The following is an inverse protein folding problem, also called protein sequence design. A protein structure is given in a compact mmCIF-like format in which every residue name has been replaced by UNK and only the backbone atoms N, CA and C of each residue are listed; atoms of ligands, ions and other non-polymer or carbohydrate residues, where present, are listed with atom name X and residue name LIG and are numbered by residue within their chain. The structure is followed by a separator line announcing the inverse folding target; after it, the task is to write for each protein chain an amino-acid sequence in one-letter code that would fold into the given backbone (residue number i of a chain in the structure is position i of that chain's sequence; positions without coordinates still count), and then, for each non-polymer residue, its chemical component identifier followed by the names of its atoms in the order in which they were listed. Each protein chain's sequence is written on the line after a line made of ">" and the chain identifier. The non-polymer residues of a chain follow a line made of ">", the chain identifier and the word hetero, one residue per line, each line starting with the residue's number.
data_IF_419151871424
#
_entry.id   IF_419151871424
#
_cell.length_a   1.000
_cell.length_b   1.000
_cell.length_c   1.000
_cell.angle_alpha   90.00
_cell.angle_beta   90.00
_cell.angle_gamma   90.00
#
_symmetry.space_group_name_H-M   'P 1'
#
loop_
_entity.id
_entity.type
_entity.pdbx_description
1 polymer ?
#
# COMPACT_ATOMS: atom_id res chain seq x y z
N UNK A 1 -13.51 0.47 -35.63
CA UNK A 1 -12.13 -0.23 -35.52
C UNK A 1 -11.42 0.79 -36.28
N UNK A 2 -10.44 0.91 -35.62
CA UNK A 2 -9.37 2.04 -35.02
C UNK A 2 -8.45 1.21 -34.18
N UNK A 3 -7.37 0.77 -34.89
CA UNK A 3 -6.37 -0.09 -34.23
C UNK A 3 -5.51 1.35 -33.22
N UNK A 4 -5.62 0.71 -31.96
CA UNK A 4 -4.74 2.36 -31.12
C UNK A 4 -3.81 1.02 -30.30
N UNK A 5 -3.77 0.36 -30.54
CA UNK A 5 -3.12 -0.76 -29.11
C UNK A 5 -1.70 -1.04 -29.54
N UNK A 6 -0.69 -0.61 -30.35
CA UNK A 6 0.80 -0.82 -29.77
C UNK A 6 1.55 0.12 -29.84
N UNK A 7 1.52 1.13 -30.49
CA UNK A 7 2.01 2.40 -30.88
C UNK A 7 2.11 3.36 -29.72
N UNK A 8 1.20 3.22 -28.19
CA UNK A 8 1.34 3.95 -27.44
C UNK A 8 1.23 3.62 -26.03
N UNK A 9 1.99 1.96 -25.75
CA UNK A 9 2.94 1.37 -24.61
C UNK A 9 4.27 1.98 -24.63
N UNK A 10 4.84 2.22 -25.51
CA UNK A 10 6.09 2.82 -25.24
C UNK A 10 6.27 4.29 -24.64
N UNK A 11 5.57 4.95 -24.70
CA UNK A 11 5.55 6.42 -23.97
C UNK A 11 5.60 6.31 -22.24
N UNK A 12 4.51 5.49 -21.35
CA UNK A 12 4.68 5.71 -20.34
C UNK A 12 6.34 4.43 -19.58
N UNK A 13 6.52 3.73 -20.71
CA UNK A 13 7.97 3.24 -20.35
C UNK A 13 9.03 3.81 -20.94
N UNK A 14 8.86 4.97 -21.52
CA UNK A 14 10.11 5.94 -21.90
C UNK A 14 10.00 7.02 -20.47
N UNK A 15 9.39 7.19 -20.43
CA UNK A 15 8.77 8.46 -19.29
C UNK A 15 9.78 7.56 -17.45
N UNK A 16 9.25 6.32 -17.51
CA UNK A 16 9.47 5.52 -16.48
C UNK A 16 11.25 5.63 -16.42
N UNK A 17 11.47 5.07 -17.53
CA UNK A 17 13.17 5.31 -18.12
C UNK A 17 13.80 6.04 -17.31
N UNK A 18 13.25 7.44 -17.72
CA UNK A 18 13.79 8.50 -17.66
C UNK A 18 14.08 9.28 -15.78
N UNK A 19 12.50 8.41 -15.24
CA UNK A 19 12.51 8.94 -13.82
C UNK A 19 13.57 8.08 -13.19
N UNK A 20 13.57 6.58 -13.52
CA UNK A 20 14.38 5.49 -12.64
C UNK A 20 16.01 5.82 -13.44
N UNK A 21 16.73 6.49 -14.35
CA UNK A 21 17.87 7.05 -15.23
C UNK A 21 18.30 8.37 -13.70
N UNK A 22 17.18 9.05 -13.54
CA UNK A 22 17.23 10.73 -12.54
C UNK A 22 18.02 9.56 -11.12
N UNK A 23 17.27 9.04 -10.71
CA UNK A 23 17.63 7.77 -9.56
C UNK A 23 18.52 7.34 -9.66
N UNK A 24 18.91 6.69 -10.31
CA UNK A 24 20.56 5.94 -10.62
C UNK A 24 21.65 7.03 -10.29
N UNK A 25 21.30 8.06 -11.05
CA UNK A 25 22.41 9.19 -11.29
C UNK A 25 22.38 9.48 -9.59
N UNK A 26 21.32 10.31 -9.61
CA UNK A 26 21.01 10.90 -8.05
C UNK A 26 22.14 9.53 -6.60
N UNK A 27 20.94 8.57 -7.05
CA UNK A 27 21.93 7.22 -6.01
C UNK A 27 23.47 7.15 -6.55
N UNK A 28 24.00 6.92 -7.57
CA UNK A 28 25.25 6.58 -8.02
C UNK A 28 26.57 7.63 -7.26
N UNK A 29 25.46 9.24 -7.32
CA UNK A 29 26.64 10.07 -6.28
C UNK A 29 26.18 10.26 -4.89
N UNK A 30 25.12 9.62 -4.40
CA UNK A 30 24.97 9.64 -2.94
C UNK A 30 25.31 8.90 -1.96
N UNK A 31 25.42 7.67 -2.87
CA UNK A 31 26.02 6.20 -1.58
C UNK A 31 27.21 5.97 -1.73
N UNK A 32 28.05 6.69 -2.20
CA UNK A 32 29.35 6.77 -2.13
C UNK A 32 30.04 6.19 -3.04
N UNK A 33 31.71 5.81 -2.62
CA UNK A 33 32.66 5.36 -3.24
C UNK A 33 32.42 4.03 -3.98
N UNK A 34 31.78 3.18 -3.69
CA UNK A 34 31.53 1.78 -3.85
C UNK A 34 29.97 1.42 -3.80
N UNK A 35 29.16 2.07 -4.57
CA UNK A 35 27.53 2.25 -4.36
C UNK A 35 26.65 0.36 -4.81
N UNK A 36 27.65 0.01 -5.56
CA UNK A 36 27.60 -1.60 -6.00
C UNK A 36 28.08 -2.57 -5.19
N UNK A 37 28.62 -2.50 -4.53
CA UNK A 37 29.07 -3.42 -3.18
C UNK A 37 27.07 -3.28 -2.23
N UNK A 38 26.52 -2.52 -2.19
CA UNK A 38 25.21 -2.41 -1.50
C UNK A 38 24.88 -3.49 -2.05
N UNK A 39 24.59 -3.79 -3.41
CA UNK A 39 23.95 -4.63 -4.10
C UNK A 39 24.48 -5.70 -4.06
N UNK A 40 26.15 -5.75 -4.14
CA UNK A 40 26.48 -7.24 -4.02
C UNK A 40 26.16 -8.30 -2.53
N UNK A 41 26.46 -6.95 -1.56
CA UNK A 41 26.73 -7.36 -0.70
C UNK A 41 25.14 -8.01 0.39
N UNK A 42 24.03 -7.09 -0.48
CA UNK A 42 22.63 -7.52 -0.07
C UNK A 42 21.60 -8.00 -1.21
N UNK A 43 22.08 -8.13 -2.30
CA UNK A 43 21.48 -9.46 -3.25
C UNK A 43 19.70 -9.94 -2.92
N UNK A 44 20.06 -10.74 -2.05
CA UNK A 44 18.48 -11.35 -1.96
C UNK A 44 17.51 -10.00 -1.53
N UNK A 45 18.01 -8.60 -1.08
CA UNK A 45 17.01 -7.63 -0.59
C UNK A 45 17.04 -7.44 -1.90
N UNK A 46 17.43 -6.89 -2.93
CA UNK A 46 17.74 -6.37 -4.76
C UNK A 46 16.56 -7.24 -4.94
N UNK A 47 16.93 -8.77 -5.10
CA UNK A 47 16.01 -9.69 -5.41
C UNK A 47 14.38 -9.54 -4.77
N UNK A 48 14.50 -9.83 -3.86
CA UNK A 48 13.13 -9.89 -3.16
C UNK A 48 12.10 -8.43 -3.64
N UNK A 49 12.90 -7.52 -3.73
CA UNK A 49 12.33 -5.81 -4.05
C UNK A 49 12.14 -6.07 -5.33
N UNK A 50 12.82 -6.86 -6.64
CA UNK A 50 12.63 -6.95 -7.66
C UNK A 50 10.79 -7.33 -7.63
N UNK A 51 10.33 -7.98 -7.24
CA UNK A 51 9.18 -8.60 -7.20
C UNK A 51 8.34 -7.56 -6.49
N UNK A 52 8.34 -7.50 -5.04
CA UNK A 52 7.63 -6.63 -3.92
C UNK A 52 7.40 -5.32 -4.54
N UNK A 53 8.51 -4.66 -5.14
CA UNK A 53 7.82 -3.28 -6.08
C UNK A 53 7.34 -3.39 -6.87
N UNK A 54 7.32 -4.47 -7.66
CA UNK A 54 6.24 -4.86 -9.22
C UNK A 54 4.78 -5.08 -8.33
N UNK A 55 4.54 -5.93 -7.38
CA UNK A 55 3.26 -6.02 -6.66
C UNK A 55 2.69 -4.40 -5.84
N UNK A 56 3.89 -3.80 -5.61
CA UNK A 56 3.11 -2.50 -4.49
C UNK A 56 2.80 -1.72 -5.64
N UNK A 57 3.51 -1.47 -6.83
CA UNK A 57 2.61 -0.26 -8.08
C UNK A 57 1.34 -0.87 -8.15
N UNK A 58 1.33 -2.64 -8.49
CA UNK A 58 0.37 -2.47 -9.40
C UNK A 58 -1.00 -2.82 -8.12
N UNK A 59 -0.51 -2.80 -6.46
CA UNK A 59 -1.93 -3.22 -5.79
C UNK A 59 -2.22 -2.02 -5.16
N UNK A 60 -2.97 -2.32 -3.62
CA UNK A 60 -2.99 -1.35 -2.82
C UNK A 60 -2.64 -1.73 -1.01
N UNK A 61 -2.12 -3.15 -1.49
CA UNK A 61 -1.54 -3.82 -0.22
C UNK A 61 0.18 -3.54 -0.18
N UNK A 62 0.83 -3.15 -1.43
CA UNK A 62 2.28 -2.66 -1.33
C UNK A 62 2.52 -3.75 -1.78
N UNK A 63 4.29 -3.59 -1.33
CA UNK A 63 4.93 -4.73 -1.65
C UNK A 63 5.20 -5.68 -0.02
N UNK A 64 4.80 -5.24 0.91
CA UNK A 64 4.45 -6.32 2.23
C UNK A 64 4.78 -7.41 2.14
N UNK A 65 3.30 -8.38 1.27
CA UNK A 65 2.84 -9.58 1.07
C UNK A 65 4.13 -10.14 0.54
N UNK A 66 4.99 -9.42 -0.02
CA UNK A 66 6.33 -10.32 -0.69
C UNK A 66 7.19 -9.99 0.33
N UNK A 67 7.78 -8.89 0.66
CA UNK A 67 8.99 -8.58 1.51
C UNK A 67 9.16 -9.23 2.63
N UNK A 68 8.17 -9.40 3.15
CA UNK A 68 7.69 -10.04 4.79
C UNK A 68 8.20 -10.87 5.07
N UNK A 69 7.98 -11.80 4.31
CA UNK A 69 8.19 -13.14 4.42
C UNK A 69 9.66 -13.64 4.45
N UNK A 70 10.42 -13.31 3.44
CA UNK A 70 11.30 -13.13 2.99
C UNK A 70 12.94 -12.15 3.82
N UNK A 71 12.24 -11.08 4.50
CA UNK A 71 12.46 -10.75 5.32
C UNK A 71 12.86 -11.00 6.67
N UNK A 72 11.72 -11.23 7.27
CA UNK A 72 11.58 -12.14 8.13
C UNK A 72 12.19 -13.71 8.99
N UNK A 73 11.50 -14.25 7.42
CA UNK A 73 12.74 -15.38 7.85
C UNK A 73 13.52 -16.38 7.07
N UNK A 74 13.88 -15.21 6.49
CA UNK A 74 15.23 -15.86 5.52
C UNK A 74 16.42 -14.91 6.03
N UNK A 75 16.18 -14.18 6.12
CA UNK A 75 17.08 -12.64 6.47
C UNK A 75 17.14 -12.83 8.16
N UNK A 76 16.28 -13.28 9.29
CA UNK A 76 16.14 -12.86 10.08
C UNK A 76 16.33 -11.13 10.54
N UNK A 77 15.61 -10.16 9.88
CA UNK A 77 15.73 -8.95 10.07
C UNK A 77 14.79 -8.83 10.67
N UNK A 78 14.94 -7.42 11.73
CA UNK A 78 13.92 -7.40 12.55
C UNK A 78 12.35 -6.78 12.47
N UNK A 79 11.57 -7.07 12.95
CA UNK A 79 10.08 -5.91 12.92
C UNK A 79 10.04 -4.60 12.62
N UNK A 80 11.19 -3.69 13.54
CA UNK A 80 11.08 -2.61 13.52
C UNK A 80 12.32 -1.99 12.37
N UNK A 81 13.12 -2.65 11.76
CA UNK A 81 13.85 -2.45 10.97
C UNK A 81 13.20 -2.62 9.96
N UNK A 82 11.96 -3.48 9.57
CA UNK A 82 11.52 -3.97 8.29
C UNK A 82 10.50 -2.94 8.07
N UNK A 83 10.10 -2.54 9.28
CA UNK A 83 8.82 -1.41 9.32
C UNK A 83 9.72 0.30 8.48
N UNK A 84 10.70 0.69 9.17
CA UNK A 84 11.57 1.59 8.30
C UNK A 84 12.12 1.54 7.21
N UNK A 85 12.64 0.32 7.08
CA UNK A 85 13.03 -0.01 5.34
C UNK A 85 11.95 0.18 4.54
N UNK A 86 10.52 0.03 4.86
CA UNK A 86 9.21 -0.21 4.38
C UNK A 86 8.74 1.49 3.74
N UNK A 87 9.33 2.16 4.99
CA UNK A 87 8.55 3.23 4.42
C UNK A 87 9.66 4.11 3.92
N UNK A 88 11.07 3.88 3.88
CA UNK A 88 12.11 4.32 3.04
C UNK A 88 12.10 4.00 2.14
N UNK A 89 11.40 2.84 1.21
CA UNK A 89 12.01 2.53 0.34
C UNK A 89 10.60 2.89 -0.84
N UNK A 90 9.41 2.92 -0.22
CA UNK A 90 8.19 3.48 -0.52
C UNK A 90 8.39 4.78 -0.74
N UNK A 91 9.10 5.85 -0.03
CA UNK A 91 8.98 6.90 -0.43
C UNK A 91 9.95 7.03 -1.82
N UNK A 92 10.47 6.19 -2.75
CA UNK A 92 11.62 5.89 -3.36
C UNK A 92 10.36 5.28 -4.74
N UNK A 93 10.14 4.20 -4.57
CA UNK A 93 8.87 2.97 -5.28
C UNK A 93 7.68 3.97 -5.68
N UNK A 94 7.18 4.47 -4.73
CA UNK A 94 5.56 4.68 -4.92
C UNK A 94 5.59 6.31 -5.13
N UNK A 95 6.33 7.01 -4.86
CA UNK A 95 6.79 8.16 -5.56
C UNK A 95 7.51 8.33 -7.19
N UNK A 96 8.25 7.14 -7.27
CA UNK A 96 8.14 6.87 -8.68
C UNK A 96 7.07 6.36 -9.32
N UNK A 97 6.15 5.37 -9.01
CA UNK A 97 4.43 4.88 -9.84
C UNK A 97 4.07 5.89 -9.55
N UNK A 98 3.76 7.34 -8.46
CA UNK A 98 2.48 7.98 -8.61
C UNK A 98 2.78 8.91 -9.55
N UNK A 99 4.26 9.24 -10.08
CA UNK A 99 4.95 10.39 -11.26
C UNK A 99 4.03 9.59 -12.30
N UNK A 100 4.29 8.20 -12.77
CA UNK A 100 4.25 7.80 -14.08
C UNK A 100 2.47 7.81 -14.23
N UNK A 101 1.93 7.27 -12.86
CA UNK A 101 0.39 7.39 -12.39
C UNK A 101 -0.35 8.86 -13.39
N UNK A 102 0.33 9.90 -12.89
CA UNK A 102 0.38 11.43 -13.31
C UNK A 102 0.42 11.58 -14.44
N UNK A 103 1.50 11.13 -14.69
CA UNK A 103 1.68 11.06 -16.40
C UNK A 103 0.83 10.64 -17.61
N UNK A 104 0.68 9.25 -17.08
CA UNK A 104 -0.19 8.36 -18.00
C UNK A 104 -1.74 8.69 -17.67
N UNK A 105 -1.95 10.03 -17.04
CA UNK A 105 -3.58 10.47 -17.21
C UNK A 105 -4.23 9.60 -15.93
N UNK A 106 -3.63 8.43 -15.65
CA UNK A 106 -4.75 7.48 -15.30
C UNK A 106 -5.86 7.89 -14.10
N UNK A 107 -6.96 7.57 -14.04
CA UNK A 107 -7.86 8.72 -13.30
C UNK A 107 -7.55 7.97 -11.67
N UNK A 108 -7.49 9.30 -11.24
CA UNK A 108 -7.33 9.23 -9.44
C UNK A 108 -8.17 10.38 -8.64
N UNK A 109 -8.75 9.73 -7.34
CA UNK A 109 -9.38 10.67 -6.60
C UNK A 109 -8.94 11.59 -5.54
N UNK A 110 -8.76 12.91 -6.07
CA UNK A 110 -7.56 13.69 -5.62
C UNK A 110 -8.32 14.12 -4.65
N UNK A 111 -9.72 14.39 -4.48
CA UNK A 111 -10.75 14.69 -3.03
C UNK A 111 -10.31 13.71 -1.82
N UNK A 112 -10.00 12.47 -2.35
CA UNK A 112 -9.55 11.35 -1.31
C UNK A 112 -7.79 11.97 -0.92
N UNK A 113 -7.45 12.14 -2.07
CA UNK A 113 -5.93 12.28 -1.51
C UNK A 113 -5.24 13.26 -0.56
N UNK A 114 -6.13 14.22 -1.01
CA UNK A 114 -6.22 15.99 -0.32
C UNK A 114 -6.58 15.92 1.45
N UNK A 115 -8.03 14.87 1.37
CA UNK A 115 -8.47 14.73 2.93
C UNK A 115 -7.73 13.75 3.94
N UNK A 116 -7.81 12.53 3.37
CA UNK A 116 -6.73 11.31 3.65
C UNK A 116 -5.35 11.60 4.05
N UNK A 117 -4.39 12.51 2.98
CA UNK A 117 -3.29 12.65 3.51
C UNK A 117 -3.03 13.38 4.69
N UNK A 118 -4.08 14.57 5.31
CA UNK A 118 -3.99 15.26 6.00
C UNK A 118 -4.02 14.87 7.66
N UNK A 119 -4.91 13.46 7.49
CA UNK A 119 -5.19 12.46 8.50
C UNK A 119 -4.25 11.96 8.64
N UNK A 120 -3.56 11.76 7.40
CA UNK A 120 -2.14 10.30 7.15
C UNK A 120 -1.09 11.10 8.27
N UNK A 121 -0.63 12.36 7.90
CA UNK A 121 0.68 12.81 8.39
C UNK A 121 0.42 12.86 9.65
N UNK A 122 -0.83 13.67 10.27
CA UNK A 122 -1.12 13.35 11.56
C UNK A 122 -0.55 12.12 12.38
N UNK A 123 -1.55 10.83 11.55
CA UNK A 123 -1.65 9.60 12.46
C UNK A 123 0.05 9.04 12.23
N UNK A 124 0.52 9.21 11.30
CA UNK A 124 2.24 8.58 10.92
C UNK A 124 2.89 8.90 12.22
N UNK A 125 2.98 10.54 12.18
CA UNK A 125 3.60 11.78 13.21
C UNK A 125 3.40 10.99 14.84
N UNK A 126 1.97 10.87 14.95
CA UNK A 126 1.58 10.49 16.53
C UNK A 126 1.87 8.98 16.74
N UNK A 127 1.98 8.27 15.50
CA UNK A 127 2.21 6.84 15.88
C UNK A 127 3.86 6.68 16.43
N UNK A 128 4.49 6.90 14.60
CA UNK A 128 6.41 6.71 14.89
C UNK A 128 6.76 7.36 16.31
N UNK A 129 5.89 8.46 16.87
CA UNK A 129 6.59 9.18 17.63
C UNK A 129 6.18 8.60 19.73
N UNK A 130 5.00 8.21 19.43
CA UNK A 130 3.94 7.79 20.70
C UNK A 130 3.64 6.52 20.79
N UNK A 131 3.15 5.94 19.78
CA UNK A 131 2.78 4.41 19.81
C UNK A 131 3.78 3.05 19.32
N UNK A 132 4.95 3.65 18.33
CA UNK A 132 6.00 2.68 18.01
C UNK A 132 6.58 2.21 19.12
N UNK A 133 6.96 2.68 20.20
CA UNK A 133 7.66 2.32 21.44
C UNK A 133 7.38 1.41 22.51
N UNK A 134 5.60 1.63 22.41
CA UNK A 134 4.93 0.70 23.43
C UNK A 134 4.29 -0.55 22.63
N UNK A 135 4.14 -0.95 21.92
CA UNK A 135 3.81 -2.11 21.35
C UNK A 135 4.45 -3.04 20.44
N UNK A 136 4.54 -4.50 20.97
CA UNK A 136 5.03 -4.95 20.61
C UNK A 136 4.77 -5.36 18.78
N UNK A 137 6.34 -5.39 18.13
CA UNK A 137 5.52 -5.79 16.91
C UNK A 137 5.45 -7.18 16.38
N UNK A 138 5.05 -8.22 17.24
CA UNK A 138 4.30 -9.24 16.57
C UNK A 138 2.97 -9.03 16.72
N UNK A 139 2.44 -8.37 17.72
CA UNK A 139 0.74 -8.00 18.20
C UNK A 139 1.01 -7.18 16.69
N UNK A 140 1.39 -5.86 16.39
CA UNK A 140 1.02 -4.87 15.52
C UNK A 140 0.83 -5.94 14.48
N UNK A 141 1.52 -6.66 13.92
CA UNK A 141 1.80 -7.39 12.40
C UNK A 141 0.69 -8.15 12.36
N UNK A 142 0.47 -9.03 13.25
CA UNK A 142 -0.76 -9.89 13.07
C UNK A 142 -1.92 -9.51 13.76
N UNK A 143 -2.34 -8.22 13.94
CA UNK A 143 -3.72 -7.35 14.20
C UNK A 143 -3.49 -6.62 12.62
N UNK A 144 -2.62 -5.95 11.95
CA UNK A 144 -2.46 -5.41 10.73
C UNK A 144 -2.70 -7.03 9.73
N UNK A 145 -2.28 -8.14 9.60
CA UNK A 145 -2.85 -9.08 8.74
C UNK A 145 -4.12 -9.38 9.14
N UNK A 146 -4.73 -9.58 10.34
CA UNK A 146 -6.03 -10.04 10.72
C UNK A 146 -7.11 -8.95 10.02
N UNK A 147 -6.79 -7.46 9.94
CA UNK A 147 -7.59 -6.86 9.39
C UNK A 147 -7.52 -6.43 8.39
N UNK A 148 -6.46 -6.77 7.86
CA UNK A 148 -6.71 -7.29 5.91
C UNK A 148 -6.76 -8.60 5.50
N UNK A 149 -6.64 -9.60 6.39
CA UNK A 149 -7.84 -11.15 5.97
C UNK A 149 -9.16 -10.56 6.12
N UNK A 150 -9.38 -9.57 6.79
CA UNK A 150 -11.27 -9.82 6.97
C UNK A 150 -11.51 -8.46 6.21
N UNK A 151 -10.63 -7.79 5.48
CA UNK A 151 -11.00 -7.30 4.09
C UNK A 151 -10.81 -7.90 3.04
N UNK A 152 -10.06 -8.99 2.39
CA UNK A 152 -10.36 -10.00 1.76
C UNK A 152 -11.42 -10.41 1.68
N UNK A 153 -11.95 -11.04 2.66
CA UNK A 153 -13.38 -11.81 2.81
C UNK A 153 -14.54 -10.80 2.49
N UNK A 154 -14.79 -9.91 3.05
CA UNK A 154 -15.39 -8.89 2.33
C UNK A 154 -15.41 -8.55 1.04
N UNK A 155 -14.64 -8.12 0.36
CA UNK A 155 -14.55 -7.82 -0.75
C UNK A 155 -13.84 -8.85 -1.86
N UNK A 156 -13.81 -10.24 -1.20
CA UNK A 156 -14.80 -11.24 -2.36
C UNK A 156 -16.30 -11.50 -2.15
N UNK A 157 -17.30 -11.14 -1.05
CA UNK A 157 -18.45 -11.90 -1.06
C UNK A 157 -19.02 -10.50 -1.81
N UNK A 158 -17.97 -8.86 -2.06
CA UNK A 158 -18.79 -7.88 -2.60
C UNK A 158 -18.82 -8.23 -4.15
N UNK A 159 -17.68 -9.06 -4.41
CA UNK A 159 -17.42 -8.88 -6.02
C UNK A 159 -17.82 -10.29 -6.60
N UNK A 160 -18.38 -11.24 -5.86
CA UNK A 160 -19.38 -12.42 -6.35
C UNK A 160 -20.37 -12.03 -7.27
N UNK A 161 -21.03 -10.70 -7.11
CA UNK A 161 -22.28 -9.93 -7.84
C UNK A 161 -21.78 -8.77 -8.81
N UNK A 162 -22.46 -9.23 -9.94
CA UNK A 162 -22.41 -7.87 -10.96
C UNK A 162 -23.21 -6.40 -10.22
N UNK A 163 -22.02 -5.63 -10.26
CA UNK A 163 -22.28 -4.30 -9.37
C UNK A 163 -22.06 -3.28 -10.02
N UNK A 164 -22.75 -1.93 -9.79
CA UNK A 164 -22.38 -1.19 -10.67
C UNK A 164 -21.10 -0.19 -9.94
N UNK A 165 -19.72 -0.47 -10.35
CA UNK A 165 -19.18 0.76 -10.05
C UNK A 165 -19.07 2.20 -10.36
N UNK A 166 -18.76 3.22 -9.45
CA UNK A 166 -18.26 4.31 -9.94
C UNK A 166 -16.99 4.81 -10.22
N UNK A 167 -16.80 5.60 -10.92
CA UNK A 167 -15.61 6.08 -11.75
C UNK A 167 -15.44 7.23 -10.81
N UNK A 168 -16.27 7.89 -10.26
CA UNK A 168 -15.90 9.26 -8.97
C UNK A 168 -16.53 8.97 -7.93
N UNK A 169 -16.14 9.63 -6.33
CA UNK A 169 -16.75 9.60 -5.46
C UNK A 169 -18.07 10.30 -5.47
N UNK A 170 -19.30 9.45 -5.24
CA UNK A 170 -20.77 10.81 -5.05
C UNK A 170 -20.79 11.05 -4.29
N UNK A 171 -21.09 12.60 -4.17
CA UNK A 171 -21.75 13.47 -3.01
C UNK A 171 -20.75 13.47 -1.84
N UNK A 172 -19.56 14.34 -2.68
CA UNK A 172 -18.65 14.94 -1.51
C UNK A 172 -18.66 15.86 -1.03
N UNK A 173 -19.52 15.51 0.54
CA UNK A 173 -19.78 16.80 1.69
C UNK A 173 -18.99 16.72 2.78
N UNK A 174 -19.11 17.47 3.99
CA UNK A 174 -18.50 18.01 5.09
C UNK A 174 -18.24 16.56 5.18
N UNK A 175 -19.47 15.59 5.98
CA UNK A 175 -19.36 14.01 6.45
C UNK A 175 -18.23 13.33 5.93
N UNK A 176 -17.91 13.12 4.36
CA UNK A 176 -16.82 12.64 3.43
C UNK A 176 -15.84 13.27 4.07
N UNK A 177 -15.64 14.46 3.97
CA UNK A 177 -14.42 14.45 4.26
C UNK A 177 -14.06 14.71 5.38
N UNK A 178 -14.44 14.75 6.73
CA UNK A 178 -14.51 13.94 8.50
C UNK A 178 -13.85 12.83 8.01
N UNK A 179 -14.99 11.94 7.33
CA UNK A 179 -14.50 10.42 7.52
C UNK A 179 -13.53 10.49 6.94
N UNK A 180 -12.97 10.74 5.53
CA UNK A 180 -11.36 10.07 5.18
C UNK A 180 -10.40 10.92 5.75
N UNK A 181 -10.21 12.10 6.22
CA UNK A 181 -9.72 12.41 7.71
C UNK A 181 -9.47 11.58 8.44
N UNK A 182 -10.27 10.85 9.06
CA UNK A 182 -10.54 9.93 10.10
C UNK A 182 -9.80 8.85 9.27
N UNK A 183 -9.70 8.51 8.52
CA UNK A 183 -9.50 7.22 7.36
C UNK A 183 -8.24 7.26 7.35
N UNK A 184 -7.73 8.51 6.83
CA UNK A 184 -6.47 9.23 6.39
C UNK A 184 -5.61 8.49 8.03
N UNK A 185 -5.83 9.33 8.87
CA UNK A 185 -5.42 9.10 10.58
C UNK A 185 -5.22 7.54 10.82
N UNK A 186 -6.35 6.84 11.09
CA UNK A 186 -6.10 5.56 11.27
C UNK A 186 -5.36 4.78 10.20
N UNK A 187 -5.21 5.22 9.17
CA UNK A 187 -4.33 4.78 8.02
C UNK A 187 -2.42 4.81 8.48
N UNK A 188 -2.89 6.32 8.96
CA UNK A 188 -1.37 7.15 9.28
C UNK A 188 -1.07 6.14 10.05
N UNK A 189 -1.48 5.94 11.18
CA UNK A 189 -1.13 5.12 12.83
C UNK A 189 -0.66 4.15 12.15
N UNK A 190 -1.42 2.95 11.37
CA UNK A 190 -0.83 1.96 10.71
C UNK A 190 0.53 1.88 10.04
N UNK A 191 0.65 2.80 9.81
CA UNK A 191 1.89 2.86 8.59
C UNK A 191 3.44 3.76 9.38
N UNK A 192 3.02 4.07 10.45
CA UNK A 192 3.77 4.09 11.15
C UNK A 192 3.81 2.90 12.30
N UNK A 193 3.49 1.88 12.34
CA UNK A 193 3.47 1.07 12.90
C UNK A 193 3.71 -0.12 12.77
N UNK A 194 3.36 -0.63 11.11
CA UNK A 194 3.87 -1.60 10.59
C UNK A 194 4.76 -1.75 9.20
N UNK A 195 4.44 0.44 8.17
CA UNK A 195 5.24 0.57 7.70
C UNK A 195 4.12 0.66 6.21
N UNK A 196 3.11 0.03 6.11
CA UNK A 196 1.90 0.42 5.17
C UNK A 196 0.71 0.33 6.22
N UNK A 197 -0.12 1.17 5.30
CA UNK A 197 -1.73 0.61 6.37
C UNK A 197 -2.87 2.06 5.58
N UNK A 198 -1.83 3.16 5.20
CA UNK A 198 -2.93 4.12 4.81
C UNK A 198 -3.65 3.61 3.69
N UNK A 199 -2.61 3.12 2.34
CA UNK A 199 -2.99 2.84 1.28
C UNK A 199 -4.40 1.84 1.28
N UNK A 200 -4.18 0.66 1.84
CA UNK A 200 -5.14 -0.47 1.98
C UNK A 200 -6.24 -0.25 2.91
N UNK A 201 -6.55 0.53 3.97
CA UNK A 201 -7.92 0.96 4.65
C UNK A 201 -8.28 2.23 3.64
N UNK A 202 -7.48 3.30 3.16
CA UNK A 202 -8.36 4.21 2.00
C UNK A 202 -9.04 3.26 1.29
N UNK A 203 -8.32 2.38 0.86
CA UNK A 203 -8.95 1.63 -0.49
C UNK A 203 -10.00 0.80 0.04
N UNK A 204 -9.92 0.04 1.27
CA UNK A 204 -10.77 -0.71 1.59
C UNK A 204 -12.33 -0.07 1.80
N UNK A 205 -12.55 1.65 2.19
CA UNK A 205 -12.99 2.49 2.35
C UNK A 205 -13.72 2.74 1.16
N UNK A 206 -13.24 3.42 0.46
CA UNK A 206 -13.35 3.44 -1.10
C UNK A 206 -13.83 2.62 -1.87
N UNK A 207 -13.49 0.97 -2.00
CA UNK A 207 -13.88 0.43 -2.79
C UNK A 207 -15.56 -0.47 -2.00
N UNK A 208 -15.18 -0.60 -0.65
CA UNK A 208 -16.33 -0.80 -0.20
C UNK A 208 -18.04 -0.14 0.30
N UNK A 209 -17.61 1.26 0.68
CA UNK A 209 -18.42 2.07 1.15
C UNK A 209 -18.74 3.06 -0.17
N UNK A 210 -18.07 3.70 -1.16
CA UNK A 210 -18.48 4.41 -1.91
C UNK A 210 -18.45 3.89 -3.22
N UNK A 211 -18.32 2.25 -3.00
CA UNK A 211 -18.14 1.24 -4.69
C UNK A 211 -17.67 2.27 -5.70
N UNK A 212 -16.19 2.52 -5.18
CA UNK A 212 -15.53 3.39 -6.24
C UNK A 212 -15.13 1.73 -6.99
N UNK A 213 -14.46 2.24 -7.96
CA UNK A 213 -13.73 1.39 -9.02
C UNK A 213 -12.54 1.00 -8.72
N UNK A 214 -11.84 -0.08 -8.51
CA UNK A 214 -10.62 -0.55 -7.94
C UNK A 214 -9.39 -0.17 -9.29
N UNK A 215 -9.86 0.03 -10.71
CA UNK A 215 -8.70 0.45 -11.12
C UNK A 215 -8.50 2.06 -11.04
N UNK A 216 -9.63 2.57 -10.14
CA UNK A 216 -9.48 4.02 -9.68
C UNK A 216 -8.85 3.71 -8.28
N UNK A 217 -9.41 3.02 -7.50
CA UNK A 217 -8.80 3.41 -5.90
C UNK A 217 -7.78 2.73 -6.11
N UNK A 218 -7.02 1.68 -6.70
CA UNK A 218 -5.46 1.28 -6.40
C UNK A 218 -4.53 2.52 -7.08
N UNK A 219 -4.86 2.98 -7.93
CA UNK A 219 -3.88 4.11 -8.03
C UNK A 219 -3.92 5.38 -6.96
N UNK A 220 -5.10 5.95 -6.70
CA UNK A 220 -5.45 7.05 -5.52
C UNK A 220 -4.62 6.14 -4.64
N UNK A 221 -4.29 4.97 -4.04
CA UNK A 221 -3.95 4.51 -2.80
C UNK A 221 -2.55 4.53 -2.85
N UNK A 222 -2.24 4.13 -4.16
CA UNK A 222 -0.27 4.46 -4.20
C UNK A 222 0.34 5.63 -4.32
N UNK A 223 -0.90 6.80 -4.46
CA UNK A 223 -0.31 8.33 -4.58
C UNK A 223 -0.31 8.23 -3.06
N UNK A 224 -1.49 7.91 -2.16
CA UNK A 224 -1.64 8.39 -0.75
C UNK A 224 -0.40 7.64 0.12
N UNK A 225 0.18 6.13 -0.31
CA UNK A 225 1.10 6.10 0.24
C UNK A 225 2.52 6.65 0.10
N UNK A 226 2.67 7.03 -0.92
CA UNK A 226 3.27 7.96 -1.39
C UNK A 226 4.03 9.17 -0.61
N UNK A 227 2.91 9.47 -0.39
CA UNK A 227 2.55 11.22 0.21
C UNK A 227 3.33 10.78 1.94
N UNK A 228 2.56 8.85 2.21
CA UNK A 228 2.80 8.94 3.59
C UNK A 228 4.16 8.56 4.01
N UNK A 229 4.58 7.83 3.19
CA UNK A 229 6.02 7.39 3.08
C UNK A 229 6.90 8.44 3.06
N UNK A 230 7.15 9.33 2.51
CA UNK A 230 7.44 10.68 2.60
C UNK A 230 7.58 10.84 3.46
N UNK A 231 6.02 11.60 4.18
CA UNK A 231 6.97 11.92 5.75
C UNK A 231 6.90 11.06 6.45
N UNK A 232 6.73 10.15 6.67
CA UNK A 232 7.36 9.07 7.89
C UNK A 232 8.79 8.60 7.48
N UNK A 233 8.96 8.13 6.17
CA UNK A 233 10.79 8.65 6.61
C UNK A 233 11.38 9.81 6.82
N UNK A 234 10.84 10.80 6.80
CA UNK A 234 11.32 11.98 7.07
C UNK A 234 11.61 12.29 8.34
N UNK A 235 10.64 11.36 9.37
CA UNK A 235 10.15 11.82 10.72
C UNK A 235 11.24 10.94 11.15
N UNK A 236 11.58 9.44 10.47
CA UNK A 236 12.75 8.17 11.28
C UNK A 236 13.72 9.05 11.15
N UNK A 237 14.38 9.29 9.94
CA UNK A 237 15.90 9.73 9.24
C UNK A 237 16.08 11.25 10.25
N UNK A 238 14.82 12.65 10.51
CA UNK A 238 15.19 13.83 10.94
C UNK A 238 14.81 14.06 12.67
N UNK A 239 13.83 13.05 12.68
CA UNK A 239 13.29 13.20 14.26
C UNK A 239 14.22 11.90 15.01
N UNK A 240 13.33 11.08 14.94
CA UNK A 240 13.73 9.66 15.61
C UNK A 240 15.23 9.10 15.35
N UNK A 241 15.54 9.39 14.42
CA UNK A 241 17.22 9.09 14.23
C UNK A 241 17.61 6.85 14.07
N UNK A 242 16.56 6.64 14.02
CA UNK A 242 16.56 5.11 13.96
C UNK A 242 16.73 4.56 12.94
N UNK A 243 17.04 5.30 11.81
CA UNK A 243 17.58 4.93 10.32
C UNK A 243 18.93 4.23 10.44
N UNK A 244 19.28 2.87 11.28
CA UNK A 244 20.59 2.58 11.03
C UNK A 244 21.57 2.42 9.95
N UNK A 245 22.70 2.00 10.22
CA UNK A 245 23.54 2.03 9.23
C UNK A 245 23.21 0.63 8.05
N UNK A 246 22.73 -0.85 8.49
CA UNK A 246 21.95 -1.49 8.39
C UNK A 246 20.76 -1.64 7.16
N UNK A 247 20.09 -0.72 7.69
CA UNK A 247 18.58 -0.30 7.13
C UNK A 247 18.60 0.14 6.08
N UNK A 248 19.87 1.37 6.53
CA UNK A 248 20.58 2.61 5.16
C UNK A 248 21.13 1.32 4.04
N UNK A 249 21.91 0.35 4.30
CA UNK A 249 22.71 -0.49 3.34
C UNK A 249 21.61 -1.39 2.76
N UNK A 250 20.76 -1.73 3.49
CA UNK A 250 19.34 -2.65 2.76
C UNK A 250 18.85 -1.59 1.70
N UNK A 251 18.42 -0.29 2.10
CA UNK A 251 17.68 1.41 1.26
C UNK A 251 18.46 1.38 -0.04
N UNK A 252 19.99 0.97 0.08
CA UNK A 252 20.79 1.41 -1.00
C UNK A 252 20.64 0.19 -1.70
N UNK A 253 20.59 -1.25 -1.23
CA UNK A 253 20.38 -2.00 -2.02
C UNK A 253 19.55 -2.23 -3.05
N UNK A 254 18.09 -1.22 -2.13
CA UNK A 254 16.86 -1.63 -2.99
C UNK A 254 16.45 -0.65 -4.13
N UNK A 255 16.80 0.56 -3.50
CA UNK A 255 16.85 2.13 -4.80
C UNK A 255 16.74 1.46 -6.01
N UNK A 256 17.87 0.93 -6.61
CA UNK A 256 17.66 1.04 -8.20
C UNK A 256 17.14 -0.21 -8.94
N UNK A 257 16.60 -1.06 -7.97
CA UNK A 257 15.26 -1.77 -8.53
C UNK A 257 13.88 -1.34 -8.26
N UNK A 258 13.89 -0.72 -6.95
CA UNK A 258 12.58 -0.54 -7.23
C UNK A 258 11.97 1.03 -7.79
N UNK A 259 12.80 1.78 -7.89
CA UNK A 259 11.99 2.70 -9.18
C UNK A 259 11.97 2.38 -10.14
N UNK A 260 11.96 1.13 -10.54
CA UNK A 260 11.77 0.30 -11.80
C UNK A 260 11.00 -0.42 -11.93
N UNK A 261 10.96 -1.20 -10.69
CA UNK A 261 9.50 -2.14 -10.65
C UNK A 261 8.34 -1.35 -10.19
N UNK A 262 8.14 -0.51 -9.44
CA UNK A 262 6.89 0.66 -8.74
C UNK A 262 6.03 1.10 -9.87
N UNK A 263 6.83 1.30 -10.60
CA UNK A 263 6.33 2.05 -11.68
C UNK A 263 5.74 1.52 -13.11
N UNK A 264 6.40 0.24 -13.29
CA UNK A 264 6.06 -1.14 -14.02
C UNK A 264 5.16 -1.77 -13.40
N UNK A 265 4.90 -2.14 -11.83
CA UNK A 265 3.56 -2.78 -11.21
C UNK A 265 2.80 -1.81 -11.60
N UNK A 266 2.72 -0.21 -11.84
CA UNK A 266 1.83 0.80 -11.91
C UNK A 266 1.22 0.87 -13.39
N UNK A 267 2.17 0.87 -14.23
CA UNK A 267 1.70 0.50 -15.70
C UNK A 267 0.90 -0.79 -16.13
N UNK A 268 1.35 -1.65 -15.57
CA UNK A 268 0.82 -3.15 -15.44
C UNK A 268 -0.75 -2.91 -15.05
N UNK A 269 -1.21 -2.68 -13.72
CA UNK A 269 -2.24 -2.48 -13.44
C UNK A 269 -3.48 -1.59 -14.48
N UNK A 270 -2.92 -0.52 -15.09
CA UNK A 270 -3.41 0.14 -15.90
C UNK A 270 -4.48 -0.98 -16.85
N UNK A 271 -3.42 -1.92 -17.60
CA UNK A 271 -3.79 -2.98 -18.35
C UNK A 271 -4.53 -3.83 -17.98
N UNK A 272 -4.63 -4.29 -16.45
CA UNK A 272 -5.72 -5.06 -15.75
C UNK A 272 -6.56 -5.10 -15.76
N UNK A 273 -7.49 -6.01 -15.89
CA UNK A 273 -9.06 -5.88 -16.01
C UNK A 273 -9.82 -5.60 -13.98
N UNK A 274 -10.49 -4.84 -14.01
CA UNK A 274 -10.69 -4.58 -12.52
C UNK A 274 -10.83 -5.98 -11.53
N UNK A 275 -11.91 -7.19 -12.36
CA UNK A 275 -11.09 -8.14 -11.21
C UNK A 275 -10.27 -8.78 -11.11
N UNK A 276 -8.83 -9.38 -12.18
CA UNK A 276 -8.02 -9.13 -12.30
C UNK A 276 -7.19 -8.97 -10.73
N UNK A 277 -7.30 -7.49 -10.98
CA UNK A 277 -7.05 -6.11 -9.24
C UNK A 277 -7.58 -7.38 -8.35
N UNK A 278 -8.62 -7.50 -8.27
CA UNK A 278 -9.13 -8.06 -7.41
C UNK A 278 -8.97 -9.56 -6.53
N UNK A 279 -8.50 -10.15 -7.70
CA UNK A 279 -7.78 -11.98 -7.58
C UNK A 279 -6.77 -11.58 -6.93
N UNK A 280 -5.61 -11.34 -7.74
CA UNK A 280 -3.99 -10.72 -7.08
C UNK A 280 -4.09 -10.07 -5.91
N UNK A 281 -4.85 -9.07 -5.41
CA UNK A 281 -4.90 -8.39 -4.44
C UNK A 281 -5.52 -9.84 -3.09
N UNK A 282 -6.41 -10.29 -3.21
CA UNK A 282 -7.00 -11.44 -2.25
C UNK A 282 -5.89 -13.02 -2.32
N UNK A 283 -5.38 -12.91 -3.77
CA UNK A 283 -4.31 -14.33 -3.52
C UNK A 283 -3.27 -13.45 -2.77
N UNK A 284 -2.66 -12.00 -2.66
CA UNK A 284 -1.34 -11.69 -1.92
C UNK A 284 -1.92 -11.71 -0.67
N UNK A 285 -2.89 -10.66 0.06
CA UNK A 285 -3.18 -11.19 1.08
C UNK A 285 -3.98 -12.90 2.01
N UNK A 286 -4.00 -13.46 1.26
CA UNK A 286 -3.92 -15.03 1.54
C UNK A 286 -2.64 -15.16 2.06
N UNK A 287 -1.37 -14.89 1.11
CA UNK A 287 -0.19 -15.31 1.38
C UNK A 287 0.23 -14.90 2.58
N UNK A 288 0.02 -13.01 2.66
CA UNK A 288 0.51 -12.86 3.53
C UNK A 288 -0.20 -13.45 5.12
N UNK A 289 -1.52 -13.35 4.89
CA UNK A 289 -1.84 -14.35 6.07
C UNK A 289 -1.94 -15.57 6.57
N UNK A 290 -1.28 -16.37 5.25
CA UNK A 290 -1.05 -17.76 5.87
C UNK A 290 0.63 -17.37 6.62
N UNK A 291 1.72 -16.90 5.55
CA UNK A 291 3.18 -16.19 6.27
C UNK A 291 3.19 -15.63 7.56
N UNK A 292 1.95 -14.56 7.76
CA UNK A 292 2.08 -14.42 9.41
C UNK A 292 1.78 -15.58 10.49
N UNK A 293 0.78 -16.11 9.92
CA UNK A 293 0.62 -17.50 10.88
C UNK A 293 1.71 -18.30 11.11
N UNK A 294 2.41 -18.27 9.93
CA UNK A 294 3.44 -19.89 10.23
C UNK A 294 4.82 -18.97 10.70
N UNK A 295 4.70 -17.23 10.64
CA UNK A 295 6.46 -16.72 10.88
C UNK A 295 6.20 -16.17 12.13
N UNK A 296 4.74 -15.82 12.69
CA UNK A 296 4.59 -14.74 13.84
C UNK A 296 4.55 -15.31 15.04
N UNK A 297 5.23 -15.36 16.18
CA UNK A 297 4.49 -16.48 17.25
C UNK A 297 3.52 -16.25 18.00
N UNK A 298 2.73 -17.41 17.73
CA UNK A 298 1.59 -17.65 18.37
C UNK A 298 1.06 -16.96 19.64
N UNK A 299 1.99 -16.21 20.57
CA UNK A 299 1.41 -15.87 22.15
C UNK A 299 -0.12 -15.76 22.42
N UNK A 300 -0.75 -15.66 23.38
CA UNK A 300 -2.09 -15.22 23.67
C UNK A 300 -2.39 -14.18 23.67
N UNK A 301 -1.12 -13.24 23.79
CA UNK A 301 -1.74 -11.70 23.04
C UNK A 301 -1.83 -11.55 21.64
N UNK A 302 -0.65 -11.93 21.33
CA UNK A 302 -1.04 -12.22 19.42
C UNK A 302 -2.12 -12.75 18.89
N UNK A 303 -2.78 -14.00 19.40
CA UNK A 303 -3.98 -14.88 19.19
C UNK A 303 -4.74 -13.86 19.24
N UNK A 304 -4.90 -13.34 20.76
CA UNK A 304 -6.27 -12.46 21.38
C UNK A 304 -6.47 -11.30 20.62
N UNK A 305 -5.07 -10.19 20.74
CA UNK A 305 -5.54 -8.75 19.38
C UNK A 305 -5.83 -9.24 18.03
N UNK A 306 -5.32 -10.17 17.52
CA UNK A 306 -5.38 -10.84 16.35
C UNK A 306 -6.78 -10.87 16.04
N UNK A 307 -7.37 -11.85 16.74
CA UNK A 307 -8.86 -12.13 16.75
C UNK A 307 -10.21 -11.35 16.84
N UNK A 308 -9.37 -10.76 17.98
CA UNK A 308 -10.28 -9.06 18.18
C UNK A 308 -10.08 -8.15 17.08
N UNK A 309 -9.32 -7.58 16.85
CA UNK A 309 -8.95 -6.93 15.12
C UNK A 309 -9.75 -7.44 13.85
N UNK A 310 -9.74 -9.11 14.04
CA UNK A 310 -10.53 -9.64 13.32
C UNK A 310 -12.12 -9.41 12.99
N UNK A 311 -12.79 -9.52 13.94
CA UNK A 311 -13.54 -9.12 14.78
C UNK A 311 -14.52 -8.05 14.08
N UNK A 312 -13.54 -6.99 15.07
CA UNK A 312 -13.91 -5.75 14.83
C UNK A 312 -14.14 -5.12 13.16
N UNK A 313 -13.18 -5.54 12.40
CA UNK A 313 -13.20 -4.90 11.32
C UNK A 313 -13.84 -6.20 10.56
N UNK A 314 -14.56 -7.31 10.33
CA UNK A 314 -15.40 -7.83 9.83
C UNK A 314 -16.46 -7.30 9.62
N UNK A 315 -17.33 -7.00 11.55
CA UNK A 315 -17.88 -6.02 11.52
C UNK A 315 -18.64 -4.69 11.06
N UNK A 316 -16.89 -4.13 10.74
CA UNK A 316 -17.55 -2.63 10.24
C UNK A 316 -16.86 -3.04 8.77
N UNK A 317 -16.10 -3.77 7.78
CA UNK A 317 -16.21 -4.06 6.77
C UNK A 317 -17.72 -4.79 5.50
N UNK A 318 -18.73 -5.44 6.95
CA UNK A 318 -20.09 -5.69 6.78
C UNK A 318 -20.68 -5.09 6.96
N UNK A 319 -20.61 -4.06 7.54
CA UNK A 319 -21.72 -2.76 7.35
C UNK A 319 -21.59 -2.18 6.67
N UNK A 320 -20.15 -1.58 6.26
CA UNK A 320 -20.10 -0.75 4.91
C UNK A 320 -20.48 -1.83 3.31
N UNK A 321 -20.15 -2.85 3.68
CA UNK A 321 -21.11 -4.09 2.84
C UNK A 321 -22.17 -4.34 2.78
N UNK A 322 -22.87 -4.14 3.81
CA UNK A 322 -24.53 -3.79 3.84
C UNK A 322 -25.05 -2.38 3.14
N UNK A 323 -24.69 -1.61 3.35
CA UNK A 323 -25.11 -0.47 2.88
C UNK A 323 -24.80 -0.33 1.40
N UNK A 324 -24.73 -1.49 0.83
CA UNK A 324 -24.03 -1.65 -0.85
C UNK A 324 -26.11 -2.33 -0.87
N UNK A 325 -26.44 -3.27 -0.11
CA UNK A 325 -28.06 -4.08 -0.58
C UNK A 325 -28.81 -2.78 -0.37
N UNK A 326 -29.02 -2.34 0.54
CA UNK A 326 -30.17 -1.47 0.57
C UNK A 326 -29.98 -0.17 -0.20
N UNK A 327 -28.92 0.23 -0.81
CA UNK A 327 -29.23 1.21 -1.99
C UNK A 327 -29.09 -0.06 -3.62
N UNK A 328 -28.71 -0.71 -3.53
CA UNK A 328 -29.57 -1.62 -4.88
C UNK A 328 -30.78 -2.09 -4.53
N UNK A 329 -31.56 -2.26 -3.85
CA UNK A 329 -33.43 -2.84 -3.29
C UNK A 329 -33.61 -0.96 -3.73
N UNK A 330 -33.19 -0.13 -3.16
CA UNK A 330 -33.72 1.56 -3.42
C UNK A 330 -33.83 1.73 -4.97
N UNK A 331 -32.34 2.04 -5.66
CA UNK A 331 -32.44 2.25 -6.59
C UNK A 331 -32.98 1.47 -8.12
N UNK A 332 -33.94 -0.56 -7.61
CA UNK A 332 -34.22 -1.17 -8.70
C UNK A 332 -35.67 -0.65 -7.93
N UNK A 333 -36.16 -0.12 -6.82
CA UNK A 333 -37.82 0.79 -6.56
C UNK A 333 -37.84 1.60 -7.09
N UNK A 334 -36.96 2.73 -7.85
CA UNK A 334 -37.09 3.73 -7.97
C UNK A 334 -37.34 3.51 -10.04
N UNK A 335 -36.61 2.84 -10.50
CA UNK A 335 -36.36 1.95 -11.86
C UNK A 335 -37.92 1.37 -12.25
N UNK A 336 -38.04 0.76 -10.95
CA UNK A 336 -39.79 0.16 -11.65
C UNK A 336 -41.10 0.81 -11.62
#
# INVERSE_FOLDING_TARGET
>A
MIDKTSSSSWKPLGFSAIIAIIVWLLWFKLAGPFPLAYIQNHWEISLTMVFGSLIAGATSEGGGAVAFPVFTKLLHISPQEATVFSLAIQSVGMTAASLVIIYMGIQVEWRVIRCASLGGVLGITLSSILLAPLLPSPVLKMSFTAMVASFAITLFALNRTQRLCYNRLPNFRIPERILLFMVGFTGGIMSGLVGNGIDIITFSVMVLLWHLNEKIATPTSVILMAINALVGFALHLFIIGDFTPKVYAYWQAAIPVVVVGAPLGAILCSYLSRMTIVRILITLIAVEFISSLLLIPLTMAVITSGLITFLVFSGLYYWMYRTHCDRKSFDRLCTS
#
